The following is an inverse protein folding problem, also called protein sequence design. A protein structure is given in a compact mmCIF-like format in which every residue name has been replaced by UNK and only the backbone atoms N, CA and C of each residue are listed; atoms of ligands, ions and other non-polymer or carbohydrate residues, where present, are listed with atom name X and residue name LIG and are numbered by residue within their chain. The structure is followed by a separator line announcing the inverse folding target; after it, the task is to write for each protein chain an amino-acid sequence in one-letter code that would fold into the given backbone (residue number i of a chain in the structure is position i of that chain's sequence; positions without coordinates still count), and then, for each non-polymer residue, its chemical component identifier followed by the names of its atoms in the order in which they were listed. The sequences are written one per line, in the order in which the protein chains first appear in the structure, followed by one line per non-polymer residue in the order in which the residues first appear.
data_IF_117026354230
#
_entry.id   IF_117026354230
#
_cell.length_a   1.000
_cell.length_b   1.000
_cell.length_c   1.000
_cell.angle_alpha   90.00
_cell.angle_beta   90.00
_cell.angle_gamma   90.00
#
_symmetry.space_group_name_H-M   'P 1'
#
loop_
_entity.id
_entity.type
_entity.pdbx_description
1 polymer ?
#
# COMPACT_ATOMS: atom_id res chain seq x y z
N UNK A 1 -23.76 4.31 -26.25
CA UNK A 1 -23.22 5.25 -27.43
C UNK A 1 -24.14 6.04 -28.30
N UNK A 2 -25.33 6.00 -28.84
CA UNK A 2 -26.30 7.07 -29.10
C UNK A 2 -26.89 8.27 -28.52
N UNK A 3 -26.72 8.11 -26.97
CA UNK A 3 -27.11 9.52 -26.78
C UNK A 3 -25.41 10.04 -26.39
N UNK A 4 -24.52 9.79 -26.74
CA UNK A 4 -22.89 10.38 -26.11
C UNK A 4 -22.45 10.91 -27.67
N UNK A 5 -23.17 11.10 -28.60
CA UNK A 5 -22.95 11.74 -29.96
C UNK A 5 -22.44 13.54 -29.36
N UNK A 6 -21.34 13.54 -30.23
CA UNK A 6 -21.01 14.95 -29.73
C UNK A 6 -20.23 15.29 -28.35
N UNK A 7 -19.80 14.10 -27.66
CA UNK A 7 -20.10 13.71 -26.10
C UNK A 7 -18.88 13.10 -26.04
N UNK A 8 -18.59 13.13 -24.82
CA UNK A 8 -17.24 12.20 -24.32
C UNK A 8 -17.88 10.54 -23.58
N UNK A 9 -17.05 9.72 -24.06
CA UNK A 9 -17.56 8.71 -23.19
C UNK A 9 -16.73 8.06 -22.65
N UNK A 10 -16.88 7.91 -21.38
CA UNK A 10 -15.90 7.39 -20.15
C UNK A 10 -15.86 5.93 -20.02
N UNK A 11 -15.20 4.90 -20.42
CA UNK A 11 -14.98 3.38 -20.00
C UNK A 11 -13.88 2.99 -18.92
N UNK A 12 -14.46 2.85 -17.94
CA UNK A 12 -13.65 2.38 -16.77
C UNK A 12 -13.17 0.88 -17.32
N UNK A 13 -12.08 0.75 -17.05
CA UNK A 13 -11.77 -1.08 -17.25
C UNK A 13 -12.09 -1.33 -18.49
N UNK A 14 -11.92 -0.58 -19.70
CA UNK A 14 -12.21 -0.92 -21.23
C UNK A 14 -11.57 -2.04 -21.64
N UNK A 15 -10.29 -2.70 -20.77
CA UNK A 15 -9.75 -3.85 -21.54
C UNK A 15 -11.00 -4.93 -21.09
N UNK A 16 -12.36 -4.84 -20.34
CA UNK A 16 -12.80 -5.93 -20.62
C UNK A 16 -13.86 -6.17 -21.22
N UNK A 17 -14.01 -5.47 -22.02
CA UNK A 17 -14.27 -5.54 -23.60
C UNK A 17 -13.27 -6.06 -24.51
N UNK A 18 -12.49 -6.44 -24.18
CA UNK A 18 -11.47 -6.94 -25.86
C UNK A 18 -10.81 -8.43 -24.59
N UNK A 19 -9.94 -9.10 -25.75
CA UNK A 19 -9.40 -10.25 -25.20
C UNK A 19 -9.84 -11.62 -25.63
N UNK A 20 -10.97 -11.39 -26.95
CA UNK A 20 -11.35 -12.71 -27.38
C UNK A 20 -12.62 -13.51 -26.27
N UNK A 21 -11.58 -14.73 -26.00
CA UNK A 21 -12.48 -15.63 -24.79
C UNK A 21 -11.92 -15.21 -23.64
N UNK A 22 -11.30 -14.22 -22.90
CA UNK A 22 -10.81 -13.83 -21.62
C UNK A 22 -11.96 -12.66 -21.57
N UNK A 23 -12.31 -11.89 -22.80
CA UNK A 23 -13.47 -10.88 -22.42
C UNK A 23 -14.60 -11.13 -21.32
N UNK A 24 -14.88 -10.41 -20.99
CA UNK A 24 -16.02 -10.38 -19.30
C UNK A 24 -17.24 -9.68 -19.99
N UNK A 25 -17.49 -9.17 -21.38
CA UNK A 25 -18.59 -8.47 -22.21
C UNK A 25 -18.63 -9.73 -23.35
N UNK A 26 -20.13 -9.62 -23.83
CA UNK A 26 -20.32 -10.32 -25.22
C UNK A 26 -19.29 -9.75 -26.33
N UNK A 27 -18.98 -10.41 -27.63
CA UNK A 27 -18.19 -10.17 -28.35
C UNK A 27 -18.50 -8.82 -28.97
N UNK A 28 -20.28 -9.16 -29.37
CA UNK A 28 -20.97 -7.62 -30.00
C UNK A 28 -21.14 -6.27 -29.24
N UNK A 29 -20.63 -6.29 -27.95
CA UNK A 29 -19.75 -4.80 -27.10
C UNK A 29 -18.71 -4.64 -27.58
N UNK A 30 -17.58 -5.50 -27.33
CA UNK A 30 -16.55 -5.06 -28.00
C UNK A 30 -16.20 -4.73 -29.21
N UNK A 31 -17.22 -5.17 -30.59
CA UNK A 31 -17.48 -4.88 -31.74
C UNK A 31 -18.16 -3.75 -32.20
N UNK A 32 -19.42 -3.22 -31.04
CA UNK A 32 -19.49 -1.71 -31.04
C UNK A 32 -18.37 -0.62 -30.32
N UNK A 33 -17.65 -1.18 -29.63
CA UNK A 33 -17.10 -0.43 -29.02
C UNK A 33 -15.61 0.58 -30.17
N UNK A 34 -15.30 -0.94 -30.94
CA UNK A 34 -14.31 -0.63 -32.08
C UNK A 34 -14.93 0.13 -33.26
N UNK A 35 -16.23 0.18 -33.13
CA UNK A 35 -16.78 0.82 -34.29
C UNK A 35 -16.79 2.65 -33.64
N UNK A 36 -17.24 2.69 -32.41
CA UNK A 36 -16.93 3.52 -31.79
C UNK A 36 -15.55 4.25 -31.82
N UNK A 37 -14.24 3.56 -32.16
CA UNK A 37 -13.29 4.27 -32.42
C UNK A 37 -12.95 4.82 -33.43
N UNK A 38 -13.75 3.83 -34.21
CA UNK A 38 -13.29 4.61 -35.67
C UNK A 38 -14.32 6.00 -36.33
N UNK A 39 -15.59 6.06 -35.29
CA UNK A 39 -16.12 6.95 -35.96
C UNK A 39 -15.64 8.50 -34.64
N UNK A 40 -15.90 9.68 -35.63
CA UNK A 40 -15.49 10.80 -34.95
C UNK A 40 -16.60 11.44 -33.94
N UNK A 41 -17.74 10.88 -33.89
CA UNK A 41 -18.79 11.24 -33.40
C UNK A 41 -18.74 11.70 -31.59
N UNK A 42 -17.56 10.58 -31.19
CA UNK A 42 -17.65 10.76 -29.84
C UNK A 42 -16.07 10.67 -29.46
N UNK A 43 -15.91 10.88 -28.23
CA UNK A 43 -14.59 10.96 -27.95
C UNK A 43 -14.15 10.11 -26.89
N UNK A 44 -13.72 8.85 -26.91
CA UNK A 44 -13.37 8.02 -26.14
C UNK A 44 -12.57 7.84 -24.88
N UNK A 45 -12.96 7.97 -23.18
CA UNK A 45 -11.70 7.67 -22.61
C UNK A 45 -11.55 6.26 -21.98
N UNK A 46 -10.75 5.57 -22.18
CA UNK A 46 -10.77 4.55 -21.56
C UNK A 46 -9.96 4.31 -19.89
N UNK A 47 -10.25 3.92 -19.46
CA UNK A 47 -9.03 3.37 -18.30
C UNK A 47 -8.71 1.93 -18.17
N UNK A 48 -7.39 1.27 -18.00
CA UNK A 48 -7.33 0.00 -17.76
C UNK A 48 -5.55 0.44 -17.10
N UNK A 49 -5.15 -0.58 -16.52
CA UNK A 49 -4.01 -1.67 -16.01
C UNK A 49 -3.14 -1.39 -16.95
N UNK A 50 -1.84 -1.42 -16.83
CA UNK A 50 -0.51 -1.77 -18.04
C UNK A 50 -1.06 -3.51 -18.13
N UNK A 51 -0.94 -4.09 -17.17
CA UNK A 51 -1.13 -5.44 -17.96
C UNK A 51 -2.55 -5.85 -18.37
N UNK A 52 -3.54 -4.97 -18.18
CA UNK A 52 -4.67 -5.24 -19.45
C UNK A 52 -5.07 -4.95 -20.34
N UNK A 53 -3.94 -3.66 -20.22
CA UNK A 53 -3.62 -3.14 -21.88
C UNK A 53 -2.61 -3.43 -22.75
N UNK A 54 -1.37 -4.36 -22.20
CA UNK A 54 -0.63 -5.46 -22.83
C UNK A 54 -1.20 -6.52 -23.34
N UNK A 55 -2.29 -6.91 -22.37
CA UNK A 55 -2.59 -8.54 -22.60
C UNK A 55 -3.64 -8.38 -23.47
N UNK A 56 -4.84 -7.26 -23.39
CA UNK A 56 -5.87 -6.90 -24.04
C UNK A 56 -6.28 -5.95 -25.35
N UNK A 57 -5.64 -5.16 -25.00
CA UNK A 57 -6.47 -3.98 -25.89
C UNK A 57 -4.45 -4.03 -26.43
N UNK A 58 -3.23 -3.74 -26.19
CA UNK A 58 -2.32 -3.56 -27.52
C UNK A 58 -2.76 -4.42 -28.28
N UNK A 59 -2.94 -5.73 -28.45
CA UNK A 59 -3.04 -6.71 -29.97
C UNK A 59 -4.15 -6.60 -30.70
N UNK A 60 -5.21 -5.68 -30.30
CA UNK A 60 -6.55 -4.98 -31.16
C UNK A 60 -5.99 -4.24 -31.79
N UNK A 61 -6.13 -4.77 -33.25
CA UNK A 61 -5.44 -3.57 -34.24
C UNK A 61 -6.08 -1.54 -34.02
N UNK A 62 -7.39 -2.13 -33.96
CA UNK A 62 -8.30 -0.56 -33.77
C UNK A 62 -8.00 -0.29 -32.87
N UNK A 63 -7.53 -0.50 -31.42
CA UNK A 63 -7.13 0.44 -30.26
C UNK A 63 -6.08 0.71 -30.36
N UNK A 64 -5.17 -0.07 -31.37
CA UNK A 64 -3.57 0.63 -31.64
C UNK A 64 -3.50 1.13 -32.65
N UNK A 65 -4.15 1.05 -33.28
CA UNK A 65 -3.98 2.43 -34.79
C UNK A 65 -4.93 3.71 -34.19
N UNK A 66 -5.79 3.58 -33.17
CA UNK A 66 -7.37 4.94 -33.45
C UNK A 66 -6.72 5.00 -31.91
N UNK A 67 -6.29 5.09 -30.92
CA UNK A 67 -5.93 5.33 -29.33
C UNK A 67 -4.98 6.14 -29.32
N UNK A 68 -5.38 6.86 -28.08
CA UNK A 68 -3.62 7.70 -27.51
C UNK A 68 -3.57 6.85 -26.43
N UNK A 69 -2.18 6.91 -25.87
CA UNK A 69 -2.07 6.45 -24.74
C UNK A 69 -1.26 6.96 -23.99
N UNK A 70 -2.23 7.45 -23.12
CA UNK A 70 -1.67 8.23 -21.70
C UNK A 70 -1.16 7.38 -20.64
N UNK A 71 -0.01 7.34 -20.23
CA UNK A 71 0.69 6.06 -19.69
C UNK A 71 0.75 7.37 -18.31
N UNK A 72 0.06 6.94 -16.63
CA UNK A 72 -0.37 7.79 -15.97
C UNK A 72 0.85 7.16 -14.63
N UNK A 73 1.84 7.90 -14.13
CA UNK A 73 2.88 7.25 -13.43
C UNK A 73 2.14 7.50 -11.89
N UNK A 74 2.62 6.81 -10.83
CA UNK A 74 1.80 6.70 -9.80
C UNK A 74 2.84 8.38 -8.88
N UNK A 75 1.81 8.97 -8.11
CA UNK A 75 2.44 9.85 -7.36
C UNK A 75 3.63 10.19 -6.54
N UNK A 76 4.52 10.87 -6.38
CA UNK A 76 5.31 10.72 -5.76
C UNK A 76 5.17 11.17 -4.42
N UNK A 77 5.90 11.16 -3.03
CA UNK A 77 5.30 11.13 -1.41
C UNK A 77 4.68 13.13 -1.41
N UNK A 78 5.72 13.58 -1.71
CA UNK A 78 5.30 15.12 -2.42
C UNK A 78 4.18 15.58 -3.00
N UNK A 79 3.91 14.88 -4.30
CA UNK A 79 2.59 15.06 -4.80
C UNK A 79 1.30 14.45 -4.43
N UNK A 80 1.49 13.40 -3.25
CA UNK A 80 0.42 12.80 -2.63
C UNK A 80 -0.15 13.51 -1.34
N UNK A 81 0.94 14.15 -0.80
CA UNK A 81 0.55 15.31 -0.23
C UNK A 81 -0.13 16.48 -0.21
N UNK A 82 0.43 16.92 -1.39
CA UNK A 82 -0.40 18.11 -2.31
C UNK A 82 -1.98 17.82 -2.44
N UNK A 83 -1.82 16.11 -3.30
CA UNK A 83 -3.49 16.14 -3.47
C UNK A 83 -4.10 15.26 -2.51
N UNK A 84 -3.62 14.92 -0.94
CA UNK A 84 -4.34 15.37 0.17
C UNK A 84 -4.99 15.98 0.87
N UNK A 85 -4.10 17.05 0.73
CA UNK A 85 -4.68 18.75 0.87
C UNK A 85 -5.41 19.36 0.52
N UNK A 86 -5.82 18.87 -0.91
CA UNK A 86 -6.93 19.23 -1.99
C UNK A 86 -8.25 18.58 -1.29
N UNK A 87 -8.36 17.30 -1.18
CA UNK A 87 -9.33 16.49 -0.74
C UNK A 87 -9.62 16.29 0.45
N UNK A 88 -8.85 16.73 1.41
CA UNK A 88 -9.04 17.09 2.77
C UNK A 88 -10.11 17.59 3.40
N UNK A 89 -10.72 18.44 2.85
CA UNK A 89 -12.03 19.46 3.70
C UNK A 89 -13.12 18.84 3.33
N UNK A 90 -12.99 17.70 2.22
CA UNK A 90 -14.13 17.10 1.83
C UNK A 90 -14.23 15.06 2.67
N UNK A 91 -13.20 14.71 2.66
CA UNK A 91 -12.87 13.70 3.35
C UNK A 91 -12.93 14.07 5.38
N UNK A 92 -12.66 15.01 5.45
CA UNK A 92 -12.79 15.75 6.73
C UNK A 92 -14.43 15.93 7.08
N UNK A 93 -15.01 16.22 6.17
CA UNK A 93 -16.52 16.92 6.54
C UNK A 93 -17.44 15.38 6.56
N UNK A 94 -17.22 14.28 5.57
CA UNK A 94 -17.78 12.86 5.49
C UNK A 94 -18.01 12.25 7.18
N UNK A 95 -16.57 12.36 7.75
CA UNK A 95 -16.42 11.87 9.19
C UNK A 95 -16.70 13.13 10.08
N UNK A 96 -16.87 14.23 9.64
CA UNK A 96 -17.08 14.97 10.88
C UNK A 96 -15.83 15.39 11.93
N UNK A 97 -14.65 14.95 11.17
CA UNK A 97 -13.15 15.20 12.47
C UNK A 97 -12.47 16.12 11.32
N UNK A 98 -11.66 16.71 12.05
CA UNK A 98 -10.23 17.60 11.70
C UNK A 98 -9.17 16.45 11.62
N UNK A 99 -8.46 17.24 10.46
CA UNK A 99 -7.37 16.47 10.03
C UNK A 99 -5.89 17.07 10.27
N UNK A 100 -5.06 17.16 11.14
CA UNK A 100 -3.74 18.09 11.08
C UNK A 100 -2.72 17.56 10.34
N UNK A 101 -2.18 19.14 9.30
CA UNK A 101 -1.06 18.83 8.58
C UNK A 101 0.40 17.54 8.68
N UNK A 102 0.56 17.42 10.13
CA UNK A 102 1.09 16.31 9.81
C UNK A 102 0.87 14.78 9.75
N UNK A 103 -0.07 15.25 9.65
CA UNK A 103 -1.07 13.43 9.79
C UNK A 103 -0.89 13.04 7.97
N UNK A 104 -1.18 14.06 6.85
CA UNK A 104 -1.07 14.23 5.83
C UNK A 104 0.32 13.60 5.03
N UNK A 105 1.50 14.16 5.82
CA UNK A 105 2.71 13.41 5.44
C UNK A 105 2.94 12.09 5.69
N UNK A 106 2.60 12.11 7.45
CA UNK A 106 2.60 10.81 7.50
C UNK A 106 1.68 9.31 7.22
N UNK A 107 0.79 9.67 6.72
CA UNK A 107 -0.23 8.99 5.72
C UNK A 107 0.61 8.60 4.39
N UNK A 108 1.04 9.81 3.17
CA UNK A 108 1.70 9.78 2.19
C UNK A 108 3.07 8.80 2.59
N UNK A 109 3.87 8.95 3.30
CA UNK A 109 4.80 8.15 3.76
C UNK A 109 5.00 6.98 4.11
N UNK A 110 4.03 6.50 5.07
CA UNK A 110 3.73 5.08 5.70
C UNK A 110 2.73 4.79 4.61
N UNK A 111 1.95 4.99 3.64
CA UNK A 111 1.41 4.35 2.84
C UNK A 111 1.88 3.67 1.32
N UNK A 112 3.18 4.89 1.17
CA UNK A 112 3.79 4.22 0.06
C UNK A 112 5.38 3.31 0.58
N UNK A 113 5.26 3.16 2.10
CA UNK A 113 6.64 1.95 2.53
C UNK A 113 5.75 0.78 2.82
N UNK A 114 4.44 0.60 3.62
CA UNK A 114 3.59 -0.40 4.03
C UNK A 114 2.81 -0.83 3.10
N UNK A 115 1.54 0.03 2.67
CA UNK A 115 0.74 -0.19 2.14
C UNK A 115 1.37 -0.99 0.40
N UNK A 116 1.83 -1.78 -0.11
CA UNK A 116 2.41 -2.04 -1.93
C UNK A 116 1.55 -2.41 -2.39
N UNK A 117 0.50 -2.85 -2.07
CA UNK A 117 -0.84 -3.77 -2.83
C UNK A 117 -1.26 -2.29 -3.83
N UNK A 118 -1.64 -1.44 -2.99
CA UNK A 118 -2.32 -0.02 -4.27
C UNK A 118 -1.18 1.05 -4.46
N UNK A 119 -1.03 1.53 -5.53
CA UNK A 119 0.01 2.58 -5.53
C UNK A 119 -0.40 3.94 -5.09
N UNK A 120 -0.07 5.04 -5.04
CA UNK A 120 0.20 6.00 -4.09
C UNK A 120 -0.64 7.29 -5.62
N UNK A 121 -1.90 8.04 -5.48
CA UNK A 121 -1.93 8.04 -4.11
C UNK A 121 -2.95 7.49 -3.02
N UNK A 122 -3.56 6.49 -4.23
CA UNK A 122 -4.98 5.51 -3.51
C UNK A 122 -4.86 4.82 -2.23
N UNK A 123 -3.71 4.34 -1.87
CA UNK A 123 -3.33 3.71 -0.73
C UNK A 123 -2.93 5.06 0.43
N UNK A 124 -2.44 6.46 0.07
CA UNK A 124 -2.76 7.25 1.13
C UNK A 124 -4.07 8.00 1.35
N UNK A 125 -4.84 7.79 0.57
CA UNK A 125 -6.05 8.14 0.59
C UNK A 125 -7.08 6.95 1.51
N UNK A 126 -6.95 6.17 1.41
CA UNK A 126 -7.04 4.92 1.69
C UNK A 126 -6.89 4.82 3.23
N UNK A 127 -5.72 4.70 3.49
CA UNK A 127 -5.17 4.90 5.06
C UNK A 127 -5.81 6.05 5.74
N UNK A 128 -6.43 7.47 5.11
CA UNK A 128 -6.65 8.70 5.73
C UNK A 128 -7.99 8.33 6.00
N UNK A 129 -8.85 7.87 5.20
CA UNK A 129 -10.25 7.21 5.29
C UNK A 129 -10.35 6.34 6.54
N UNK A 130 -9.32 5.33 6.77
CA UNK A 130 -9.59 4.53 7.73
C UNK A 130 -9.14 5.24 9.18
N UNK A 131 -8.04 6.05 9.48
CA UNK A 131 -7.91 6.89 10.31
C UNK A 131 -8.60 7.42 11.04
N UNK A 132 -9.65 8.78 9.78
CA UNK A 132 -10.51 9.20 10.01
C UNK A 132 -11.97 8.28 10.48
N UNK A 133 -12.06 7.15 9.96
CA UNK A 133 -13.00 6.46 10.62
C UNK A 133 -13.14 5.69 12.12
N UNK A 134 -11.51 5.12 12.42
CA UNK A 134 -11.62 5.38 13.79
C UNK A 134 -11.62 6.54 14.82
N UNK A 135 -11.08 7.51 14.56
CA UNK A 135 -11.04 8.42 15.15
C UNK A 135 -12.94 8.89 15.66
N UNK A 136 -13.53 9.16 14.20
CA UNK A 136 -15.20 9.44 14.61
C UNK A 136 -15.84 8.05 15.14
N UNK A 137 -15.44 6.73 15.26
CA UNK A 137 -15.98 5.66 16.05
C UNK A 137 -15.45 5.73 17.09
N UNK A 138 -14.32 6.49 17.80
CA UNK A 138 -13.89 6.39 19.06
C UNK A 138 -13.29 4.99 19.41
N UNK A 139 -12.85 4.76 18.43
CA UNK A 139 -11.84 3.27 18.87
C UNK A 139 -10.50 3.38 18.99
N UNK A 140 -10.40 4.78 19.57
CA UNK A 140 -9.36 5.13 20.13
C UNK A 140 -8.54 4.05 21.22
N UNK A 141 -7.36 3.16 20.93
CA UNK A 141 -7.00 1.53 21.54
C UNK A 141 -6.74 1.79 23.18
N UNK A 142 -6.65 1.62 24.21
CA UNK A 142 -6.97 2.37 25.50
C UNK A 142 -5.59 3.09 26.43
N UNK A 143 -4.27 2.19 25.54
CA UNK A 143 -3.49 3.21 25.75
C UNK A 143 -3.22 4.50 25.18
N UNK A 144 -4.47 5.07 24.10
CA UNK A 144 -4.44 6.52 24.11
C UNK A 144 -5.43 7.02 24.85
N UNK A 145 -6.17 6.81 25.82
CA UNK A 145 -7.65 7.23 26.66
C UNK A 145 -5.95 7.68 27.99
N UNK A 146 -5.27 7.24 28.24
CA UNK A 146 -4.02 7.41 29.39
C UNK A 146 -3.44 9.15 29.31
N UNK A 147 -3.50 10.23 27.99
CA UNK A 147 -3.26 11.13 27.78
C UNK A 147 -4.38 12.06 28.06
N UNK A 148 -5.17 12.03 28.89
CA UNK A 148 -6.39 13.05 29.27
C UNK A 148 -6.51 14.25 28.57
N UNK A 149 -6.46 13.94 26.97
CA UNK A 149 -7.31 15.16 25.83
C UNK A 149 -8.49 14.51 26.12
N UNK A 150 -9.62 15.58 26.09
CA UNK A 150 -10.59 15.15 25.91
C UNK A 150 -11.02 14.97 24.10
N UNK A 151 -11.62 14.30 24.09
CA UNK A 151 -12.17 13.46 22.66
C UNK A 151 -12.00 14.53 21.29
N UNK A 152 -10.53 14.82 21.05
CA UNK A 152 -10.77 15.79 20.03
C UNK A 152 -11.03 15.17 18.69
N UNK A 153 -11.77 15.61 17.74
CA UNK A 153 -12.34 15.24 16.66
C UNK A 153 -11.04 14.97 15.97
N UNK A 154 -9.97 15.02 15.25
CA UNK A 154 -8.69 15.17 15.18
C UNK A 154 -7.88 14.40 15.03
N UNK A 155 -7.50 13.81 13.89
CA UNK A 155 -6.61 12.63 13.08
C UNK A 155 -5.00 13.52 13.39
N UNK A 156 -4.52 13.09 14.39
CA UNK A 156 -3.41 13.16 14.27
C UNK A 156 -2.34 12.05 13.62
N UNK A 157 -0.84 12.17 13.70
CA UNK A 157 -0.39 11.85 12.80
C UNK A 157 0.18 10.09 13.79
N UNK A 158 0.04 10.12 14.86
CA UNK A 158 -0.35 8.99 15.88
C UNK A 158 -1.36 7.82 15.44
N UNK A 159 -2.50 8.63 15.05
CA UNK A 159 -3.48 7.96 14.79
C UNK A 159 -3.49 7.46 13.16
N UNK A 160 -2.51 7.93 12.55
CA UNK A 160 -2.92 7.22 11.01
C UNK A 160 -1.42 6.19 11.47
N UNK A 161 -0.51 6.38 11.88
CA UNK A 161 0.48 5.52 12.50
C UNK A 161 -0.11 3.76 13.41
N UNK A 162 -1.24 4.18 14.43
CA UNK A 162 -1.93 3.09 14.58
C UNK A 162 -2.54 2.60 13.64
N UNK A 163 -3.36 3.33 12.52
CA UNK A 163 -4.35 2.54 11.40
C UNK A 163 -3.00 1.66 10.92
N UNK A 164 -2.47 1.83 10.58
CA UNK A 164 -1.01 1.30 9.28
C UNK A 164 -0.46 0.08 10.36
N UNK A 165 -0.20 0.18 11.59
CA UNK A 165 -0.17 -0.77 12.73
C UNK A 165 -1.10 -1.94 12.39
N UNK A 166 -2.42 -1.45 12.78
CA UNK A 166 -3.64 -2.55 12.94
C UNK A 166 -3.62 -3.01 11.21
N UNK A 167 -3.87 -2.57 10.51
CA UNK A 167 -3.98 -2.65 8.92
C UNK A 167 -2.60 -3.62 8.69
N UNK A 168 -1.32 -3.56 9.03
CA UNK A 168 -0.44 -3.92 8.79
C UNK A 168 0.29 -5.27 9.75
N UNK A 169 -0.71 -5.27 10.81
CA UNK A 169 0.09 -6.16 11.79
C UNK A 169 1.50 -5.64 12.00
N UNK A 170 2.37 -4.73 11.82
CA UNK A 170 3.76 -3.98 11.92
C UNK A 170 3.50 -3.03 12.73
N UNK A 171 4.00 -2.90 13.59
CA UNK A 171 3.96 -1.93 14.49
C UNK A 171 5.20 -0.66 14.35
N UNK A 172 4.38 0.45 13.63
CA UNK A 172 4.75 1.88 13.04
C UNK A 172 5.21 3.11 14.14
N UNK A 173 5.32 2.35 15.32
CA UNK A 173 5.28 3.67 16.29
C UNK A 173 6.96 4.56 16.49
N UNK A 174 6.80 5.52 15.89
CA UNK A 174 7.93 6.89 15.72
C UNK A 174 8.85 6.27 17.16
N UNK A 175 10.31 5.99 16.62
CA UNK A 175 11.19 5.38 17.38
C UNK A 175 11.35 6.55 18.74
N UNK A 176 10.68 5.94 19.82
CA UNK A 176 10.74 6.69 21.15
C UNK A 176 11.53 5.74 21.89
N UNK A 177 12.44 6.24 23.29
CA UNK A 177 13.04 6.01 24.05
C UNK A 177 12.32 4.17 24.48
N UNK A 178 11.22 4.02 23.89
CA UNK A 178 10.44 2.93 24.80
C UNK A 178 10.95 1.57 23.72
N UNK A 179 11.09 2.06 22.36
CA UNK A 179 10.90 0.85 21.48
C UNK A 179 12.80 0.51 21.43
N UNK A 180 13.70 1.61 21.78
CA UNK A 180 15.04 1.09 22.45
C UNK A 180 14.95 0.67 23.52
N UNK A 181 14.27 0.56 24.73
CA UNK A 181 14.53 -0.21 25.55
C UNK A 181 14.04 -1.40 25.51
N UNK A 182 12.53 -1.63 24.85
CA UNK A 182 11.95 -3.41 24.45
C UNK A 182 13.24 -4.14 23.50
N UNK A 183 13.42 -3.26 22.74
CA UNK A 183 14.74 -4.23 21.76
C UNK A 183 16.09 -4.65 23.02
N UNK A 184 16.51 -3.41 23.92
CA UNK A 184 17.47 -3.86 24.64
C UNK A 184 17.22 -4.85 25.68
N UNK A 185 16.11 -5.01 25.88
CA UNK A 185 15.65 -6.04 27.22
C UNK A 185 15.05 -6.96 26.24
N UNK A 186 14.63 -7.08 25.07
CA UNK A 186 14.39 -8.66 24.71
C UNK A 186 14.93 -9.84 24.12
N UNK A 187 16.34 -9.99 24.21
CA UNK A 187 16.73 -11.22 24.71
C UNK A 187 16.63 -11.79 26.59
N UNK A 188 16.03 -10.88 27.43
CA UNK A 188 15.65 -11.83 28.80
C UNK A 188 14.46 -11.59 28.38
N UNK A 189 13.17 -11.36 27.80
CA UNK A 189 11.58 -11.54 27.70
C UNK A 189 11.36 -13.09 26.67
N UNK A 190 12.39 -12.92 25.86
CA UNK A 190 12.08 -14.11 24.88
C UNK A 190 12.66 -15.64 26.40
N UNK A 191 13.87 -15.34 27.10
CA UNK A 191 14.15 -16.53 27.96
C UNK A 191 13.37 -16.61 28.54
N UNK A 192 12.26 -15.74 29.25
CA UNK A 192 11.63 -16.30 29.63
C UNK A 192 10.15 -17.16 29.85
N UNK A 193 10.37 -17.38 27.96
CA UNK A 193 8.97 -17.69 27.40
C UNK A 193 9.61 -18.92 26.69
N UNK A 194 11.34 -19.17 26.53
CA UNK A 194 12.00 -20.07 25.88
C UNK A 194 13.01 -20.81 26.59
N UNK A 195 12.98 -21.62 26.91
CA UNK A 195 13.45 -22.81 27.65
C UNK A 195 14.93 -23.47 26.89
N UNK A 196 15.64 -23.52 27.11
CA UNK A 196 17.00 -24.41 26.83
C UNK A 196 17.67 -24.04 25.62
N UNK A 197 17.09 -22.83 24.91
CA UNK A 197 17.62 -22.32 23.48
C UNK A 197 18.01 -20.73 23.42
N UNK A 198 19.15 -20.73 24.18
CA UNK A 198 19.58 -19.18 24.37
C UNK A 198 20.28 -18.98 23.00
N UNK A 199 21.16 -19.82 22.56
CA UNK A 199 21.78 -19.40 20.77
C UNK A 199 20.70 -19.00 19.74
N UNK A 200 19.67 -19.98 19.77
CA UNK A 200 18.23 -19.42 18.99
C UNK A 200 17.62 -17.96 19.34
N UNK A 201 17.72 -17.76 20.41
CA UNK A 201 16.76 -16.33 21.08
C UNK A 201 17.64 -15.29 21.02
N UNK A 202 19.02 -15.64 20.65
CA UNK A 202 20.42 -14.51 20.67
C UNK A 202 20.25 -14.04 18.89
N UNK A 203 20.68 -15.74 18.18
CA UNK A 203 19.93 -15.23 16.76
C UNK A 203 18.68 -14.66 16.26
N UNK A 204 17.65 -14.68 16.94
CA UNK A 204 16.34 -14.47 16.49
C UNK A 204 16.50 -12.51 16.65
N UNK A 205 16.81 -12.31 17.96
CA UNK A 205 17.34 -11.07 18.55
C UNK A 205 18.01 -10.18 17.82
N UNK A 206 19.05 -10.83 17.43
CA UNK A 206 20.28 -10.20 16.50
C UNK A 206 19.52 -9.53 15.21
N UNK A 207 18.75 -10.92 14.76
CA UNK A 207 18.07 -10.88 13.29
C UNK A 207 17.04 -9.46 13.17
N UNK A 208 16.28 -9.60 14.14
CA UNK A 208 15.18 -8.49 14.13
C UNK A 208 15.90 -7.50 14.23
N UNK A 209 16.57 -6.90 15.47
CA UNK A 209 17.27 -5.71 15.77
C UNK A 209 17.99 -5.49 14.27
N UNK A 210 18.54 -6.23 13.48
CA UNK A 210 19.17 -5.63 12.75
C UNK A 210 17.81 -5.54 11.20
N UNK A 211 17.00 -5.96 11.12
CA UNK A 211 15.96 -5.81 10.36
C UNK A 211 15.28 -4.15 10.48
N UNK A 212 15.42 -3.75 11.80
CA UNK A 212 14.52 -2.93 12.27
C UNK A 212 15.73 -1.31 11.92
N UNK A 213 17.40 -1.82 12.60
CA UNK A 213 18.04 -1.08 11.59
C UNK A 213 18.18 -0.22 10.52
N UNK A 214 17.89 -1.10 9.46
CA UNK A 214 17.61 -1.19 8.27
C UNK A 214 18.85 -1.49 7.41
N UNK A 215 19.13 -1.37 5.92
CA UNK A 215 20.34 -2.45 5.25
C UNK A 215 20.93 -2.09 5.73
N UNK A 216 22.04 -0.82 5.76
CA UNK A 216 23.21 -0.27 5.49
C UNK A 216 24.46 -1.07 6.90
N UNK A 217 23.68 -2.02 7.71
CA UNK A 217 24.65 -2.38 8.41
C UNK A 217 25.05 -3.75 7.90
N UNK A 218 24.98 -4.14 7.02
CA UNK A 218 24.95 -5.79 6.61
C UNK A 218 26.75 -5.90 5.59
N UNK A 219 26.92 -4.54 5.29
CA UNK A 219 28.57 -4.76 4.20
C UNK A 219 29.78 -4.79 5.41
N UNK A 220 29.99 -4.63 6.38
CA UNK A 220 30.91 -4.10 7.18
C UNK A 220 31.01 -5.06 8.40
N UNK A 221 31.00 -6.35 8.54
CA UNK A 221 31.17 -7.23 9.75
C UNK A 221 32.33 -8.48 9.13
N UNK A 222 33.93 -8.77 9.37
CA UNK A 222 34.48 -9.38 9.40
C UNK A 222 34.25 -11.05 10.36
N UNK A 223 33.76 -11.58 10.53
CA UNK A 223 33.74 -12.40 11.42
C UNK A 223 35.18 -12.97 12.33
N UNK A 224 34.78 -12.98 13.64
CA UNK A 224 35.95 -13.50 14.61
C UNK A 224 36.56 -14.57 14.05
N UNK A 225 38.19 -14.88 14.09
CA UNK A 225 38.43 -16.29 13.91
C UNK A 225 37.73 -17.49 14.50
N UNK A 226 37.18 -18.49 13.64
CA UNK A 226 36.74 -19.63 14.06
C UNK A 226 35.05 -20.01 14.10
N UNK A 227 34.81 -19.13 13.08
CA UNK A 227 33.76 -19.19 12.04
C UNK A 227 34.01 -19.47 10.53
N UNK A 228 34.13 -21.21 10.83
CA UNK A 228 33.51 -21.84 9.48
C UNK A 228 32.49 -21.16 8.68
N UNK A 229 32.81 -20.32 7.85
CA UNK A 229 31.49 -20.43 6.43
C UNK A 229 30.84 -21.71 6.14
N UNK A 230 29.66 -21.93 6.93
CA UNK A 230 29.30 -23.08 6.16
C UNK A 230 28.51 -22.12 4.59
N UNK A 231 29.01 -23.27 3.59
CA UNK A 231 28.31 -22.94 2.57
C UNK A 231 26.85 -22.91 2.50
N UNK A 232 26.18 -21.45 2.69
CA UNK A 232 24.85 -21.26 2.46
C UNK A 232 24.32 -22.18 1.57
N UNK A 233 22.71 -23.28 1.77
CA UNK A 233 22.14 -23.71 0.56
C UNK A 233 21.24 -22.25 -0.10
N UNK A 234 21.60 -22.17 -1.94
CA UNK A 234 20.88 -21.77 -2.54
C UNK A 234 19.66 -22.27 -2.13
N UNK A 235 18.51 -22.24 -0.84
CA UNK A 235 17.15 -22.97 -0.63
C UNK A 235 16.94 -21.67 0.27
N UNK A 236 16.65 -20.97 0.48
CA UNK A 236 15.53 -20.07 1.00
C UNK A 236 14.12 -19.42 0.13
N UNK A 237 14.22 -20.39 -1.32
CA UNK A 237 12.77 -20.24 -1.99
C UNK A 237 11.62 -20.66 -1.25
N UNK A 238 12.36 -21.97 -0.68
CA UNK A 238 11.27 -23.22 -0.46
C UNK A 238 10.53 -23.44 0.95
N UNK A 239 11.03 -22.06 1.86
CA UNK A 239 9.78 -22.06 3.14
C UNK A 239 8.32 -21.30 3.15
N UNK A 240 8.43 -20.78 1.74
CA UNK A 240 7.25 -19.65 1.74
C UNK A 240 6.55 -20.46 1.27
N UNK A 241 6.65 -21.63 0.40
CA UNK A 241 5.61 -22.29 -0.02
C UNK A 241 4.44 -23.34 0.49
N UNK A 242 4.64 -23.68 1.82
CA UNK A 242 3.89 -24.50 2.30
C UNK A 242 2.68 -23.85 3.40
N UNK A 243 2.35 -22.74 3.21
CA UNK A 243 0.79 -22.24 3.69
C UNK A 243 0.25 -21.54 2.28
N UNK A 244 0.11 -22.41 1.67
CA UNK A 244 -1.51 -22.31 0.39
C UNK A 244 -2.29 -23.85 0.50
N UNK A 245 -3.21 -23.59 1.11
CA UNK A 245 -4.51 -24.48 1.17
C UNK A 245 -4.74 -26.30 1.23
N UNK A 246 -5.94 -26.54 1.10
CA UNK A 246 -7.20 -25.71 1.11
C UNK A 246 -7.62 -25.14 2.39
#
# INVERSE_FOLDING_TARGET
MRRARGGILFVPHIARFFGGLRADFPEAAGRELQKAFLDSDVAIIGSATEAEYTERLQPDAVIAEHAHVLRVEPATPEETVAILDVIRPRIAADYGVRIADESLKEAAKLAGRYLTDTPLPASAVHLLHRACAMVHMGLRSAAGRQMGMAGDETVDAEDVMLTVSQMTGIPVRRLGADERTRYANMVEHLRQRIIGQDEAVLAVSRAVKMARAGPLAASSFSAPPGWAKPSWPRRWPSFCSAARMP
#
